data_IF_278175509098
#
_entry.id   IF_278175509098
#
_cell.length_a   1.000
_cell.length_b   1.000
_cell.length_c   1.000
_cell.angle_alpha   90.00
_cell.angle_beta   90.00
_cell.angle_gamma   90.00
#
_symmetry.space_group_name_H-M   'P 1'
#
loop_
_entity.id
_entity.type
_entity.pdbx_description
1 polymer ?
#
# COMPACT_ATOMS: atom_id res chain seq x y z
N UNK A 1 -22.15 -10.20 40.94
CA UNK A 1 -20.37 -10.03 40.17
C UNK A 1 -20.40 -9.84 38.37
N UNK A 2 -20.25 -9.39 38.37
CA UNK A 2 -19.92 -8.12 36.86
C UNK A 2 -19.22 -9.06 36.53
N UNK A 3 -18.53 -9.79 36.00
CA UNK A 3 -17.70 -10.13 34.96
C UNK A 3 -16.91 -8.97 34.18
N UNK A 4 -15.93 -8.70 34.42
CA UNK A 4 -15.09 -7.80 33.40
C UNK A 4 -14.99 -8.31 32.20
N UNK A 5 -15.28 -7.71 31.25
CA UNK A 5 -15.57 -8.47 30.08
C UNK A 5 -13.53 -8.29 29.53
N UNK A 6 -12.91 -8.98 29.92
CA UNK A 6 -11.39 -8.45 29.36
C UNK A 6 -11.39 -8.29 27.84
N UNK A 7 -11.38 -7.06 27.91
CA UNK A 7 -10.93 -6.42 26.54
C UNK A 7 -10.04 -7.18 26.00
N UNK A 8 -10.13 -7.25 24.84
CA UNK A 8 -9.08 -8.05 23.75
C UNK A 8 -8.20 -6.98 23.30
N UNK A 9 -6.50 -7.06 23.85
CA UNK A 9 -5.83 -6.36 23.20
C UNK A 9 -6.12 -6.00 21.94
N UNK A 10 -5.98 -4.66 21.33
CA UNK A 10 -6.43 -4.41 20.31
C UNK A 10 -5.07 -4.57 19.35
N UNK A 11 -5.07 -4.91 17.92
CA UNK A 11 -4.05 -5.74 17.22
C UNK A 11 -2.88 -4.41 17.13
N UNK A 12 -1.97 -4.02 17.59
CA UNK A 12 -0.45 -3.48 17.12
C UNK A 12 -0.71 -3.49 15.65
N UNK A 13 0.07 -2.32 14.90
CA UNK A 13 0.46 -2.47 12.99
C UNK A 13 1.15 -3.38 12.86
N UNK A 14 2.22 -4.16 14.09
CA UNK A 14 2.94 -5.20 13.42
C UNK A 14 2.38 -6.11 13.95
N UNK A 15 1.08 -6.93 14.72
CA UNK A 15 0.56 -7.90 14.43
C UNK A 15 -0.37 -8.27 13.60
N UNK A 16 -0.52 -6.61 12.54
CA UNK A 16 -1.75 -6.77 11.57
C UNK A 16 -1.28 -6.76 10.67
N UNK A 17 0.36 -6.94 10.09
CA UNK A 17 1.11 -6.98 9.34
C UNK A 17 1.81 -8.71 9.57
N UNK A 18 1.98 -8.93 10.54
CA UNK A 18 1.95 -10.76 10.42
C UNK A 18 0.93 -10.94 9.87
N UNK A 19 -0.67 -10.84 10.91
CA UNK A 19 -1.38 -11.35 10.52
C UNK A 19 -1.40 -11.48 9.00
N UNK A 20 -1.59 -10.60 8.36
CA UNK A 20 -1.77 -10.92 6.51
C UNK A 20 -0.49 -11.25 6.20
N UNK A 21 0.75 -11.55 6.33
CA UNK A 21 1.69 -12.07 5.71
C UNK A 21 1.23 -13.40 5.56
N UNK A 22 0.80 -14.29 7.41
CA UNK A 22 0.42 -15.48 7.41
C UNK A 22 -0.82 -15.79 6.36
N UNK A 23 -1.87 -14.82 6.60
CA UNK A 23 -2.77 -15.26 5.57
C UNK A 23 -2.72 -15.07 4.18
N UNK A 24 -1.87 -14.37 3.55
CA UNK A 24 -2.06 -14.57 1.97
C UNK A 24 -0.77 -15.70 1.79
N UNK A 25 -0.06 -15.77 2.65
CA UNK A 25 1.19 -16.54 2.45
C UNK A 25 0.70 -17.81 2.58
N UNK A 26 -0.14 -18.71 3.10
CA UNK A 26 -0.98 -19.56 3.08
C UNK A 26 -2.13 -19.37 1.96
N UNK A 27 -2.64 -18.33 1.51
CA UNK A 27 -3.33 -18.54 0.12
C UNK A 27 -2.25 -18.17 -1.15
N UNK A 28 -1.13 -18.85 -0.88
CA UNK A 28 -0.58 -19.37 -2.38
C UNK A 28 0.62 -17.79 -2.39
N UNK A 29 0.69 -16.62 -1.57
CA UNK A 29 1.28 -15.73 -1.71
C UNK A 29 3.05 -15.80 -1.35
N UNK A 30 3.70 -15.39 -2.31
CA UNK A 30 4.82 -15.37 -1.91
C UNK A 30 5.21 -14.16 -0.77
N UNK A 31 6.14 -13.83 0.12
CA UNK A 31 6.31 -13.16 0.74
C UNK A 31 7.21 -12.20 0.51
N UNK A 32 7.11 -10.71 0.01
CA UNK A 32 8.36 -10.36 -0.73
C UNK A 32 8.66 -9.34 0.27
N UNK A 33 10.02 -8.71 0.32
CA UNK A 33 10.52 -7.48 0.79
C UNK A 33 10.23 -6.33 0.03
N UNK A 34 10.13 -5.39 0.86
CA UNK A 34 9.60 -4.34 -0.15
C UNK A 34 10.83 -4.00 -1.00
N UNK A 35 10.78 -3.23 -1.84
CA UNK A 35 11.53 -2.77 -3.21
C UNK A 35 12.17 -1.33 -2.43
N UNK A 36 13.95 -1.62 -2.97
CA UNK A 36 14.33 -0.89 -2.64
C UNK A 36 15.05 0.74 -3.17
N UNK A 37 13.96 1.15 -4.19
CA UNK A 37 13.52 2.10 -4.74
C UNK A 37 12.34 3.20 -4.44
N UNK A 38 12.38 4.40 -4.19
CA UNK A 38 11.17 5.34 -3.39
C UNK A 38 10.16 4.95 -4.60
N UNK A 39 8.98 4.99 -4.24
CA UNK A 39 7.95 4.59 -4.98
C UNK A 39 6.76 5.26 -4.12
N UNK A 40 5.53 6.21 -5.02
CA UNK A 40 4.66 6.56 -5.02
C UNK A 40 3.51 5.74 -4.08
N UNK A 41 3.40 4.26 -4.52
CA UNK A 41 2.42 3.54 -4.52
C UNK A 41 3.19 2.08 -4.69
N UNK A 42 2.37 1.14 -3.88
CA UNK A 42 2.90 -0.42 -4.07
C UNK A 42 2.70 -1.17 -5.06
N UNK A 43 1.63 -0.41 -6.43
CA UNK A 43 1.53 -0.88 -7.65
C UNK A 43 2.76 -0.17 -8.16
N UNK A 44 3.48 0.90 -8.15
CA UNK A 44 4.73 0.86 -8.56
C UNK A 44 5.86 0.24 -8.43
N UNK A 45 5.67 -0.87 -7.58
CA UNK A 45 6.63 -1.72 -7.35
C UNK A 45 6.67 -2.96 -8.20
N UNK A 46 8.17 -2.58 -8.75
CA UNK A 46 8.16 -4.29 -9.94
C UNK A 46 7.64 -5.48 -10.12
N UNK A 47 7.26 -5.80 -8.39
CA UNK A 47 6.45 -6.98 -8.01
C UNK A 47 5.28 -7.34 -7.97
N UNK A 48 4.67 -5.47 -8.66
CA UNK A 48 3.34 -5.60 -9.55
C UNK A 48 3.09 -5.36 -10.67
N UNK A 49 3.82 -4.10 -11.36
CA UNK A 49 3.26 -3.67 -12.24
C UNK A 49 4.06 -4.38 -13.16
N UNK A 50 5.51 -4.57 -13.26
CA UNK A 50 6.35 -5.77 -14.37
C UNK A 50 5.63 -7.33 -14.08
N UNK A 51 4.86 -7.78 -12.73
CA UNK A 51 4.74 -8.59 -13.19
C UNK A 51 3.29 -9.20 -13.51
N UNK A 52 3.05 -7.71 -13.35
CA UNK A 52 1.34 -8.02 -14.40
C UNK A 52 1.41 -8.23 -15.56
N UNK A 53 2.45 -7.97 -16.70
CA UNK A 53 2.89 -8.09 -18.01
C UNK A 53 3.17 -9.41 -18.13
N UNK A 54 2.55 -9.59 -19.56
CA UNK A 54 2.79 -11.22 -19.55
C UNK A 54 2.07 -12.46 -19.35
N UNK A 55 1.68 -13.43 -19.52
CA UNK A 55 1.44 -15.05 -19.05
C UNK A 55 1.91 -15.41 -17.58
N UNK A 56 3.31 -15.36 -17.53
CA UNK A 56 3.49 -16.16 -16.18
C UNK A 56 2.41 -15.86 -14.78
N UNK A 57 2.18 -16.78 -14.35
CA UNK A 57 1.76 -16.74 -12.78
C UNK A 57 2.47 -16.31 -12.16
N UNK A 58 1.59 -15.01 -11.49
CA UNK A 58 2.74 -14.46 -10.25
C UNK A 58 1.76 -14.42 -8.83
N UNK A 59 1.91 -14.69 -7.73
CA UNK A 59 1.17 -14.29 -6.32
C UNK A 59 2.08 -14.32 -5.53
N UNK A 60 2.18 -12.59 -5.07
CA UNK A 60 2.93 -12.68 -4.09
C UNK A 60 2.58 -10.95 -2.84
N UNK A 61 2.91 -10.77 -1.52
CA UNK A 61 2.22 -10.22 -0.81
C UNK A 61 3.56 -9.79 -0.16
N UNK A 62 3.09 -7.93 -0.20
CA UNK A 62 4.69 -7.29 0.86
C UNK A 62 4.42 -6.38 1.43
N UNK A 63 4.91 -5.38 2.30
CA UNK A 63 4.57 -4.03 2.89
C UNK A 63 5.47 -3.17 1.75
N UNK A 64 4.73 -2.08 1.15
CA UNK A 64 5.41 -1.33 1.09
C UNK A 64 5.27 -0.01 1.35
N UNK A 65 6.34 1.08 1.92
CA UNK A 65 7.05 2.04 2.52
C UNK A 65 6.56 2.76 0.89
N UNK A 66 5.77 3.89 1.15
CA UNK A 66 4.76 4.84 -0.11
C UNK A 66 5.38 5.84 0.15
N UNK A 67 5.93 6.99 -0.38
CA UNK A 67 6.45 8.50 -0.22
C UNK A 67 5.58 9.19 -1.19
N UNK A 68 4.81 10.21 -0.90
CA UNK A 68 4.07 10.91 -1.03
C UNK A 68 4.69 12.53 -1.22
N UNK A 69 6.07 13.04 -1.81
CA UNK A 69 6.14 14.07 -0.66
C UNK A 69 5.31 15.60 -0.94
N UNK A 70 4.62 15.78 -1.80
CA UNK A 70 3.63 17.08 -1.82
C UNK A 70 2.22 16.52 -0.68
N UNK A 71 2.29 15.32 -0.17
CA UNK A 71 1.65 14.78 1.04
C UNK A 71 2.00 15.22 2.46
N UNK A 72 3.23 16.04 2.29
CA UNK A 72 4.14 16.19 3.87
C UNK A 72 3.36 17.24 4.22
N UNK A 73 3.31 17.52 5.82
CA UNK A 73 2.76 18.20 6.39
C UNK A 73 3.17 18.37 7.75
N UNK A 74 4.34 18.28 7.80
CA UNK A 74 5.14 18.77 8.90
C UNK A 74 4.81 17.31 10.11
N UNK A 75 4.52 16.68 10.19
CA UNK A 75 4.07 15.71 11.52
C UNK A 75 2.89 16.38 12.01
N UNK A 76 2.37 17.57 11.30
CA UNK A 76 0.95 17.76 12.08
C UNK A 76 -0.02 17.57 11.97
N UNK A 77 -0.39 17.05 10.66
CA UNK A 77 -1.51 16.38 10.31
C UNK A 77 -1.91 15.33 10.85
N UNK A 78 -3.25 14.76 11.41
CA UNK A 78 -3.09 13.53 11.80
C UNK A 78 -3.35 12.23 10.91
N UNK A 79 -3.74 12.60 9.94
CA UNK A 79 -4.59 11.33 8.91
C UNK A 79 -3.45 11.86 7.07
N UNK A 80 -2.96 12.47 7.06
CA UNK A 80 -2.20 12.88 5.62
C UNK A 80 -0.73 12.99 6.20
N UNK A 81 0.22 11.94 5.47
CA UNK A 81 1.56 11.62 5.88
C UNK A 81 2.30 11.44 4.15
N UNK A 82 3.45 12.38 5.01
CA UNK A 82 5.04 12.07 3.78
C UNK A 82 4.69 10.64 2.88
N UNK A 83 4.82 10.13 3.84
CA UNK A 83 5.37 8.16 4.12
C UNK A 83 3.85 7.18 4.87
N UNK A 84 3.62 6.87 4.08
CA UNK A 84 2.89 5.53 4.34
C UNK A 84 3.01 4.13 4.37
N UNK A 85 2.42 3.24 4.79
CA UNK A 85 2.53 1.71 4.86
C UNK A 85 1.66 1.14 3.78
N UNK A 86 1.76 0.44 3.09
CA UNK A 86 0.38 -0.30 2.08
C UNK A 86 1.27 -1.47 2.12
N UNK A 87 -0.02 -2.22 2.22
CA UNK A 87 -0.05 -3.84 2.32
C UNK A 87 -0.60 -4.31 0.72
N UNK A 88 0.81 -4.62 0.14
CA UNK A 88 0.00 -5.30 -1.17
C UNK A 88 0.16 -6.47 -1.41
N UNK A 89 -0.65 -6.83 -2.43
CA UNK A 89 -1.23 -8.38 -2.60
C UNK A 89 -1.26 -8.57 -3.98
N UNK A 90 -0.73 -9.25 -4.72
CA UNK A 90 -1.00 -9.42 -6.27
C UNK A 90 -1.36 -11.00 -6.30
N UNK A 91 -2.33 -11.38 -7.31
CA UNK A 91 -2.36 -12.28 -8.06
C UNK A 91 -3.01 -12.42 -8.98
N UNK A 92 -2.10 -13.68 -10.14
CA UNK A 92 -2.14 -13.57 -11.37
C UNK A 92 -2.03 -15.24 -11.60
N UNK A 93 -2.93 -15.51 -12.25
CA UNK A 93 -4.28 -14.88 -12.59
C UNK A 93 -5.24 -14.52 -11.51
N UNK A 94 -5.74 -13.84 -11.57
CA UNK A 94 -7.12 -13.12 -10.19
C UNK A 94 -7.77 -14.63 -10.16
N UNK A 95 -7.84 -15.07 -8.77
CA UNK A 95 -8.64 -15.86 -8.11
C UNK A 95 -10.18 -15.68 -8.44
N UNK A 96 -10.97 -16.66 -8.71
CA UNK A 96 -12.16 -15.97 -8.85
C UNK A 96 -12.95 -15.84 -7.74
N UNK A 97 -12.41 -16.26 -6.34
CA UNK A 97 -12.94 -15.96 -4.87
C UNK A 97 -12.22 -14.62 -4.11
N UNK A 98 -11.26 -13.58 -5.22
CA UNK A 98 -10.39 -13.00 -4.20
C UNK A 98 -11.21 -11.60 -3.42
N UNK A 99 -12.47 -11.58 -3.76
CA UNK A 99 -13.16 -10.53 -2.86
C UNK A 99 -13.18 -11.43 -1.88
N UNK A 100 -14.00 -12.96 -1.08
CA UNK A 100 -13.91 -13.52 -0.41
C UNK A 100 -12.88 -13.17 0.61
N UNK A 101 -11.68 -13.88 -0.42
CA UNK A 101 -10.13 -13.79 0.38
C UNK A 101 -10.20 -12.54 1.59
N UNK A 102 -10.56 -11.53 0.74
CA UNK A 102 -10.19 -10.01 1.20
C UNK A 102 -10.69 -9.85 2.19
N UNK A 103 -12.49 -9.88 2.22
CA UNK A 103 -13.08 -10.27 3.35
C UNK A 103 -12.96 -10.98 4.81
N UNK A 104 -12.07 -12.35 4.05
CA UNK A 104 -11.77 -13.62 5.24
C UNK A 104 -10.40 -12.36 5.75
N UNK A 105 -9.61 -11.45 5.37
CA UNK A 105 -8.71 -11.28 5.46
C UNK A 105 -8.98 -9.91 7.10
N UNK A 106 -9.92 -9.37 7.10
CA UNK A 106 -10.56 -8.45 7.52
C UNK A 106 -11.05 -9.14 8.69
N UNK A 107 -11.92 -9.98 8.47
CA UNK A 107 -11.93 -10.89 9.78
C UNK A 107 -11.08 -11.21 10.88
N UNK A 108 -9.97 -11.96 10.38
CA UNK A 108 -8.75 -11.77 11.06
C UNK A 108 -7.77 -10.83 11.44
N UNK A 109 -8.22 -9.86 10.81
CA UNK A 109 -7.65 -8.20 11.44
C UNK A 109 -8.89 -8.20 12.83
N UNK A 110 -10.11 -8.92 12.88
CA UNK A 110 -10.98 -8.64 14.45
C UNK A 110 -12.28 -7.43 13.49
N UNK A 111 -12.39 -7.15 12.08
CA UNK A 111 -13.55 -6.94 11.82
C UNK A 111 -14.33 -7.61 11.02
N UNK A 112 -15.56 -7.88 11.56
CA UNK A 112 -16.26 -8.99 11.06
C UNK A 112 -17.79 -8.10 10.07
N UNK A 113 -17.38 -8.76 8.99
CA UNK A 113 -17.79 -8.12 7.68
C UNK A 113 -19.59 -8.33 8.36
N UNK A 114 -20.16 -8.44 8.71
CA UNK A 114 -21.51 -8.83 9.27
C UNK A 114 -22.31 -7.75 10.27
N UNK A 115 -20.90 -7.46 11.09
CA UNK A 115 -21.20 -5.95 12.16
C UNK A 115 -20.72 -4.23 12.07
N UNK A 116 -20.12 -4.61 10.17
CA UNK A 116 -20.03 -3.35 9.80
C UNK A 116 -20.14 -3.18 8.01
N UNK A 117 -20.10 -1.56 7.77
CA UNK A 117 -20.99 -1.65 6.93
C UNK A 117 -19.26 -1.58 5.73
N UNK A 118 -19.61 -2.62 4.80
CA UNK A 118 -18.00 -2.67 3.90
C UNK A 118 -19.11 -2.34 2.53
N UNK A 119 -18.45 -1.20 1.90
CA UNK A 119 -18.54 -1.27 0.32
C UNK A 119 -17.69 -1.22 -0.40
N UNK A 120 -18.01 -1.88 -1.56
CA UNK A 120 -17.25 -1.70 -2.68
C UNK A 120 -17.58 -0.85 -3.36
N UNK A 121 -16.97 0.65 -4.06
CA UNK A 121 -17.18 1.26 -4.65
C UNK A 121 -16.91 1.58 -5.63
N UNK A 122 -17.31 1.60 -6.73
CA UNK A 122 -16.62 1.73 -7.98
C UNK A 122 -15.71 2.96 -8.53
N UNK A 123 -14.48 2.31 -8.82
CA UNK A 123 -13.15 3.53 -9.44
C UNK A 123 -13.31 2.97 -10.74
N UNK A 124 -12.88 4.07 -11.57
CA UNK A 124 -12.42 4.04 -13.05
C UNK A 124 -10.41 4.07 -12.43
N UNK A 125 -9.73 2.97 -12.09
CA UNK A 125 -8.76 3.07 -11.74
C UNK A 125 -7.67 3.32 -13.02
N UNK A 126 -6.80 4.47 -12.88
CA UNK A 126 -5.75 4.66 -13.71
C UNK A 126 -4.66 5.33 -12.89
N UNK A 127 -3.07 4.54 -13.57
CA UNK A 127 -2.14 5.17 -13.59
C UNK A 127 -1.48 5.31 -14.76
N UNK A 128 -1.65 6.84 -15.36
CA UNK A 128 -0.78 7.22 -16.57
C UNK A 128 0.66 7.31 -16.63
N UNK A 129 0.74 7.84 -15.59
CA UNK A 129 2.59 7.72 -15.62
C UNK A 129 3.56 5.96 -16.10
N UNK A 130 2.22 4.83 -15.69
CA UNK A 130 2.79 3.69 -15.94
C UNK A 130 1.86 3.18 -17.19
N UNK A 131 0.88 3.93 -17.89
CA UNK A 131 0.10 3.56 -18.91
C UNK A 131 -0.93 1.96 -17.96
N UNK A 132 -1.02 2.55 -17.10
CA UNK A 132 -1.86 1.62 -16.69
C UNK A 132 -3.44 1.83 -16.50
N UNK A 133 -4.44 0.97 -16.49
CA UNK A 133 -5.73 0.99 -16.23
C UNK A 133 -6.58 -0.33 -16.02
N UNK A 134 -7.51 -0.10 -14.88
CA UNK A 134 -8.22 -1.14 -14.55
C UNK A 134 -9.82 -1.56 -14.34
N UNK A 135 -10.41 -2.00 -14.00
CA UNK A 135 -11.59 -1.80 -13.11
C UNK A 135 -11.37 -2.25 -11.73
N UNK A 136 -11.87 -0.95 -10.91
CA UNK A 136 -11.38 -1.12 -9.47
C UNK A 136 -12.38 -0.50 -8.54
N UNK A 137 -12.12 -0.94 -7.25
CA UNK A 137 -12.83 -0.26 -6.58
C UNK A 137 -12.16 0.37 -5.23
N UNK A 138 -12.50 1.03 -4.61
CA UNK A 138 -12.81 1.60 -3.11
C UNK A 138 -13.41 1.21 -2.29
N UNK A 139 -12.65 0.06 -1.20
CA UNK A 139 -13.23 -0.59 -0.13
C UNK A 139 -13.36 0.76 0.76
N UNK A 140 -14.42 1.23 1.47
CA UNK A 140 -14.71 1.76 2.20
C UNK A 140 -15.28 1.06 3.85
N UNK A 141 -14.81 1.10 4.82
CA UNK A 141 -14.99 0.33 5.95
C UNK A 141 -15.63 1.41 6.93
N UNK A 142 -17.23 1.65 7.12
CA UNK A 142 -18.12 2.14 7.92
C UNK A 142 -17.84 3.76 7.54
N UNK A 143 -17.61 4.45 6.42
CA UNK A 143 -17.70 5.67 5.88
C UNK A 143 -15.91 6.00 5.37
N UNK A 144 -15.07 5.23 5.90
CA UNK A 144 -13.50 5.48 5.59
C UNK A 144 -13.00 4.13 4.54
N UNK A 145 -12.78 5.03 3.70
CA UNK A 145 -11.59 4.01 2.81
C UNK A 145 -10.45 3.48 3.52
N UNK A 146 -10.38 2.12 3.57
CA UNK A 146 -9.13 1.37 3.74
C UNK A 146 -8.56 0.68 2.95
N UNK A 147 -9.01 0.08 1.94
CA UNK A 147 -8.34 -0.33 1.46
C UNK A 147 -8.70 0.06 -0.33
N UNK A 148 -7.38 -0.02 -1.56
CA UNK A 148 -8.05 -0.26 -2.67
C UNK A 148 -8.21 -1.84 -3.56
N UNK A 149 -9.13 -2.30 -4.33
CA UNK A 149 -9.43 -3.57 -4.97
C UNK A 149 -9.62 -3.27 -6.46
N UNK A 150 -8.15 -3.77 -7.55
CA UNK A 150 -8.23 -3.31 -8.86
C UNK A 150 -7.71 -4.70 -9.67
N UNK A 151 -8.37 -4.96 -10.66
CA UNK A 151 -8.27 -5.90 -11.97
C UNK A 151 -7.66 -4.83 -12.94
N UNK A 152 -6.21 -5.36 -13.22
CA UNK A 152 -5.96 -4.49 -14.13
C UNK A 152 -5.82 -5.16 -15.22
N UNK A 153 -6.29 -4.15 -16.41
CA UNK A 153 -6.88 -4.40 -17.66
C UNK A 153 -5.35 -4.19 -18.73
N UNK A 154 -4.62 -2.90 -18.37
CA UNK A 154 -3.79 -2.60 -19.01
C UNK A 154 -2.44 -1.84 -18.26
N UNK A 155 -1.25 -2.74 -18.27
CA UNK A 155 -0.06 -2.33 -17.97
C UNK A 155 1.28 -1.65 -18.38
N UNK A 156 1.30 -0.67 -18.83
CA UNK A 156 2.45 0.21 -19.62
C UNK A 156 1.72 0.13 -20.97
N UNK A 157 0.90 0.83 -21.64
CA UNK A 157 0.49 0.22 -22.53
C UNK A 157 -0.29 -1.39 -23.04
N UNK A 158 0.21 -2.43 -22.59
CA UNK A 158 -0.02 -3.53 -23.48
C UNK A 158 -1.07 -4.29 -22.28
N UNK A 159 -2.06 -5.00 -22.85
CA UNK A 159 -3.42 -5.24 -22.18
C UNK A 159 -2.60 -6.61 -21.18
N UNK A 160 -3.37 -6.81 -19.67
CA UNK A 160 -2.99 -7.87 -19.08
C UNK A 160 -3.73 -9.11 -18.91
N UNK A 161 -3.28 -9.86 -19.96
CA UNK A 161 -3.52 -11.62 -19.98
C UNK A 161 -2.69 -12.44 -19.76
N UNK A 162 -3.06 -13.42 -18.69
CA UNK A 162 -4.23 -13.36 -17.61
C UNK A 162 -4.57 -11.72 -16.96
N UNK A 163 -5.84 -11.48 -15.97
CA UNK A 163 -5.63 -10.55 -15.50
C UNK A 163 -5.55 -10.59 -14.25
N UNK A 164 -4.52 -9.69 -13.77
CA UNK A 164 -4.21 -9.64 -12.41
C UNK A 164 -4.98 -9.06 -11.48
N UNK A 165 -4.95 -9.55 -10.30
CA UNK A 165 -5.70 -8.79 -9.00
C UNK A 165 -5.07 -8.20 -8.27
N UNK A 166 -4.93 -6.89 -7.62
CA UNK A 166 -4.54 -6.19 -7.01
C UNK A 166 -5.22 -5.96 -5.39
N UNK A 167 -4.87 -6.23 -4.62
CA UNK A 167 -5.29 -5.50 -3.27
C UNK A 167 -4.38 -4.51 -2.62
N UNK A 168 -4.57 -3.24 -2.62
CA UNK A 168 -3.68 -2.67 -1.51
C UNK A 168 -4.55 -2.07 -0.49
N UNK A 169 -3.91 -2.33 0.75
CA UNK A 169 -4.45 -1.77 2.46
C UNK A 169 -3.76 -1.12 2.67
N UNK A 170 -4.64 0.27 3.18
CA UNK A 170 -3.75 1.20 3.61
C UNK A 170 -3.40 0.67 4.91
N UNK A 171 -2.51 0.62 5.65
CA UNK A 171 -1.99 0.07 7.01
C UNK A 171 -2.18 1.03 8.34
N UNK A 172 -2.03 2.06 8.11
CA UNK A 172 -2.24 3.29 9.22
C UNK A 172 -4.27 3.57 9.44
N UNK A 173 -4.40 3.27 8.04
CA UNK A 173 -6.00 3.74 8.13
C UNK A 173 -6.65 2.47 8.66
N UNK A 174 -6.40 1.41 8.49
CA UNK A 174 -6.85 -0.09 9.19
C UNK A 174 -6.78 0.01 10.88
N UNK A 175 -4.94 0.47 10.99
CA UNK A 175 -4.46 0.37 12.36
C UNK A 175 -5.48 1.70 12.93
N UNK A 176 -5.51 2.77 12.27
CA UNK A 176 -6.73 4.12 13.37
C UNK A 176 -7.95 3.36 13.71
N UNK A 177 -8.94 2.51 12.47
CA UNK A 177 -9.99 1.87 12.65
C UNK A 177 -9.62 0.80 13.79
N UNK A 178 -9.35 0.21 13.79
CA UNK A 178 -9.14 -1.18 14.79
C UNK A 178 -8.48 -0.51 16.46
N UNK A 179 -7.55 -0.16 16.38
CA UNK A 179 -7.16 0.71 17.68
C UNK A 179 -8.26 2.09 18.09
N UNK A 180 -8.75 2.49 17.16
CA UNK A 180 -10.06 3.41 17.68
C UNK A 180 -8.88 4.94 18.38
N UNK A 181 -8.28 5.34 17.32
CA UNK A 181 -7.78 6.69 17.40
C UNK A 181 -7.87 7.44 16.63
N UNK A 182 -7.74 8.89 16.52
CA UNK A 182 -8.05 9.71 15.71
C UNK A 182 -6.82 10.47 14.77
N UNK A 183 -5.38 10.10 15.63
CA UNK A 183 -4.06 10.63 14.73
C UNK A 183 -3.17 9.35 14.79
N UNK A 184 -2.92 9.38 13.69
CA UNK A 184 -1.85 8.14 13.09
C UNK A 184 -0.82 7.87 14.20
N UNK A 185 -0.34 8.82 14.90
CA UNK A 185 1.00 9.10 15.40
C UNK A 185 0.61 8.94 17.32
N UNK A 186 -0.65 8.50 17.18
CA UNK A 186 -0.87 7.62 18.71
C UNK A 186 -1.13 6.19 18.60
N UNK A 187 -1.00 5.51 17.41
CA UNK A 187 -1.43 4.24 17.02
C UNK A 187 0.03 3.56 17.56
N UNK A 188 0.22 2.26 18.14
CA UNK A 188 0.65 1.07 18.65
C UNK A 188 1.19 0.23 17.59
N UNK A 189 2.38 0.85 17.29
CA UNK A 189 3.40 0.34 16.35
C UNK A 189 3.34 -1.54 16.91
N UNK A 190 4.15 -1.63 18.27
CA UNK A 190 4.14 -2.54 18.40
C UNK A 190 3.78 -2.29 20.53
N UNK A 191 3.79 -3.70 20.99
CA UNK A 191 3.79 -3.35 22.40
C UNK A 191 4.96 -1.85 23.03
N UNK A 192 4.24 -1.17 23.55
CA UNK A 192 4.36 -0.08 23.96
C UNK A 192 5.22 0.99 23.11
N UNK A 193 5.47 0.50 21.72
CA UNK A 193 5.99 1.58 21.30
C UNK A 193 4.97 2.49 19.77
N UNK A 194 5.01 3.39 20.17
CA UNK A 194 3.95 4.53 19.30
C UNK A 194 4.69 5.02 17.62
N UNK A 195 4.01 4.61 17.06
CA UNK A 195 3.77 5.09 15.37
C UNK A 195 4.57 6.56 15.46
N UNK A 196 4.49 7.53 16.25
CA UNK A 196 4.84 8.81 16.36
C UNK A 196 6.76 8.82 16.88
N UNK A 197 6.87 8.43 17.60
CA UNK A 197 7.94 8.36 18.41
C UNK A 197 8.99 7.88 17.09
N UNK A 198 8.70 7.04 15.75
CA UNK A 198 9.22 6.18 15.38
C UNK A 198 8.96 7.35 13.91
N UNK A 199 8.02 8.35 13.41
CA UNK A 199 7.87 8.62 12.35
C UNK A 199 7.93 10.02 12.13
N UNK A 200 7.34 10.76 13.79
CA UNK A 200 6.68 11.97 13.18
C UNK A 200 8.14 12.91 13.20
N UNK A 201 9.02 12.61 13.35
CA UNK A 201 10.23 13.33 13.31
C UNK A 201 10.66 13.33 12.01
N UNK A 202 10.87 12.28 10.90
CA UNK A 202 11.33 11.85 9.97
C UNK A 202 10.07 12.50 8.89
N UNK A 203 8.71 12.71 9.24
CA UNK A 203 7.65 13.88 8.56
C UNK A 203 8.06 15.02 8.48
N UNK A 204 8.34 15.64 9.70
CA UNK A 204 9.02 16.87 9.42
C UNK A 204 9.97 17.22 8.72
N UNK A 205 11.18 16.50 8.94
CA UNK A 205 12.48 16.43 8.20
C UNK A 205 12.25 16.67 6.95
N UNK A 206 11.62 15.30 6.09
CA UNK A 206 11.08 15.06 4.97
C UNK A 206 10.17 16.31 4.29
N UNK A 207 9.14 17.03 4.71
CA UNK A 207 8.45 18.20 4.58
C UNK A 207 9.08 19.21 4.75
N UNK A 208 10.72 19.50 5.57
CA UNK A 208 10.82 20.57 5.35
C UNK A 208 12.20 20.63 4.57
N UNK A 209 12.25 19.60 4.04
CA UNK A 209 13.65 19.39 2.83
C UNK A 209 12.75 19.54 1.26
N UNK A 210 11.46 18.70 1.29
CA UNK A 210 10.92 19.09 0.01
C UNK A 210 10.33 20.90 -0.19
N UNK A 211 10.13 20.97 1.09
CA UNK A 211 9.41 22.34 0.81
C UNK A 211 10.41 23.45 1.09
N UNK A 212 11.60 23.80 1.53
CA UNK A 212 11.94 24.81 2.06
C UNK A 212 13.49 24.55 1.95
N UNK A 213 14.39 23.46 1.83
CA UNK A 213 15.32 23.23 1.24
C UNK A 213 15.98 22.40 0.38
N UNK A 214 15.40 21.98 -0.19
CA UNK A 214 15.73 21.00 -1.50
C UNK A 214 16.37 22.06 -2.73
N UNK A 215 17.70 21.49 -3.03
CA UNK A 215 18.41 22.68 -4.24
C UNK A 215 17.38 22.11 -5.14
N UNK A 216 16.39 23.23 -5.89
CA UNK A 216 16.05 22.55 -6.82
C UNK A 216 16.96 22.26 -8.41
N UNK A 217 18.04 23.30 -8.68
CA UNK A 217 19.06 23.11 -9.74
C UNK A 217 19.26 21.93 -9.83
N UNK A 218 20.13 21.12 -8.38
CA UNK A 218 20.24 19.65 -8.52
C UNK A 218 19.43 19.01 -8.77
N UNK A 219 18.24 19.01 -8.10
CA UNK A 219 17.13 17.67 -8.63
C UNK A 219 16.83 18.20 -10.09
N UNK A 220 16.51 18.92 -10.78
CA UNK A 220 16.57 19.31 -12.16
C UNK A 220 17.53 18.65 -12.85
N UNK A 221 18.07 18.89 -12.79
CA UNK A 221 19.70 18.64 -13.31
C UNK A 221 19.92 17.37 -13.47
N UNK A 222 19.76 16.50 -12.24
CA UNK A 222 20.16 14.99 -11.80
C UNK A 222 18.70 14.65 -12.21
N UNK A 223 17.48 14.81 -12.82
CA UNK A 223 16.16 14.87 -13.75
C UNK A 223 16.51 13.83 -14.97
N UNK A 224 17.13 15.03 -15.61
CA UNK A 224 17.84 14.81 -16.72
C UNK A 224 18.73 14.00 -16.82
N UNK A 225 19.29 14.25 -16.24
CA UNK A 225 20.95 12.89 -16.58
C UNK A 225 19.95 11.58 -16.35
N UNK A 226 19.35 11.50 -15.19
CA UNK A 226 18.65 9.96 -15.14
C UNK A 226 17.53 9.28 -16.04
N UNK A 227 16.89 10.38 -16.74
CA UNK A 227 16.21 10.38 -18.02
C UNK A 227 17.34 9.54 -19.00
N UNK A 228 18.13 10.71 -19.10
CA UNK A 228 19.51 9.91 -20.29
C UNK A 228 19.95 8.70 -20.27
N UNK A 229 19.82 8.51 -19.12
CA UNK A 229 20.66 6.87 -18.27
C UNK A 229 19.21 5.85 -18.74
N UNK A 230 18.74 6.62 -18.15
CA UNK A 230 17.09 4.90 -18.45
C UNK A 230 16.64 4.85 -19.91
N UNK A 231 16.74 5.97 -20.73
CA UNK A 231 16.75 5.39 -22.14
C UNK A 231 18.22 4.64 -22.61
N UNK A 232 19.23 5.13 -21.77
CA UNK A 232 20.55 4.22 -22.64
C UNK A 232 20.29 2.50 -22.10
N UNK A 233 19.44 2.33 -20.79
CA UNK A 233 19.49 1.23 -19.88
C UNK A 233 18.33 0.85 -20.71
N UNK A 234 16.94 1.05 -21.78
CA UNK A 234 16.41 0.91 -22.44
C UNK A 234 16.72 0.26 -23.51
N UNK A 235 17.58 1.21 -23.74
CA UNK A 235 18.54 0.49 -25.51
C UNK A 235 19.30 -1.11 -25.16
N UNK A 236 19.81 -0.98 -24.03
CA UNK A 236 20.80 -1.68 -23.52
C UNK A 236 19.39 -3.63 -23.41
N UNK A 237 18.52 -3.07 -22.95
CA UNK A 237 17.70 -3.98 -22.92
C UNK A 237 17.82 -4.90 -20.94
N UNK A 238 18.07 -3.64 -20.63
CA UNK A 238 18.02 -3.31 -18.95
C UNK A 238 17.14 -2.98 -17.98
N UNK A 239 16.19 -4.06 -17.65
CA UNK A 239 15.05 -3.73 -17.41
C UNK A 239 14.48 -2.77 -15.72
N UNK A 240 15.61 -3.57 -14.76
CA UNK A 240 16.30 -3.19 -13.30
C UNK A 240 16.91 -1.93 -12.63
N UNK A 241 18.11 -1.66 -13.75
CA UNK A 241 18.87 -0.50 -13.22
C UNK A 241 18.18 0.53 -13.43
#
# INVERSE_FOLDING_TARGET
>A
LKGAKQMSKKLTVQDMILTLQKFWSSNGCMLMQAYDTEKGAGTMSPYTFLRAIGPEPWNAAYVEPSRRPADGRYGENPNRLYQHHQFQVVMKPSPENIQELYLESLRLLGIDPLEHDIRFVEDNWENPSMGCAGVGWEVWLDGMEVSQFTYFQQVGGLPCKPVTSEITYGLERLASYIQEVESVYDLEWADGVKYGEIFKQPEYEHSKYSFEVSDQDLLLSNFDRFEKEAKRCIDERLVHP
#
